data_IF_724982339255
#
_entry.id   IF_724982339255
#
_cell.length_a   1.000
_cell.length_b   1.000
_cell.length_c   1.000
_cell.angle_alpha   90.00
_cell.angle_beta   90.00
_cell.angle_gamma   90.00
#
_symmetry.space_group_name_H-M   'P 1'
#
loop_
_entity.id
_entity.type
_entity.pdbx_description
1 polymer ?
#
# COMPACT_ATOMS: atom_id res chain seq x y z
N UNK A 1 -5.17 6.17 7.38
CA UNK A 1 -3.97 6.76 7.06
C UNK A 1 -3.45 7.95 7.31
N UNK A 2 -4.83 8.56 6.51
CA UNK A 2 -4.67 10.24 5.70
C UNK A 2 -3.95 11.10 6.47
N UNK A 3 -4.06 11.21 7.89
CA UNK A 3 -3.42 12.31 8.61
C UNK A 3 -2.12 11.68 9.49
N UNK A 4 -0.97 10.50 8.58
CA UNK A 4 0.25 10.83 8.75
C UNK A 4 0.56 11.06 7.55
N UNK A 5 2.08 11.82 7.64
CA UNK A 5 2.61 11.79 6.87
C UNK A 5 2.91 11.57 4.92
N UNK A 6 2.65 11.76 3.76
CA UNK A 6 2.39 11.16 3.09
C UNK A 6 3.62 10.76 2.11
N UNK A 7 4.64 10.76 2.60
CA UNK A 7 6.23 10.69 2.27
C UNK A 7 6.52 9.49 2.52
N UNK A 8 5.99 8.85 3.93
CA UNK A 8 6.41 7.70 4.39
C UNK A 8 5.77 6.38 3.66
N UNK A 9 4.28 6.98 2.97
CA UNK A 9 3.39 5.86 2.08
C UNK A 9 4.36 5.82 0.90
N UNK A 10 4.93 6.85 0.62
CA UNK A 10 5.91 6.47 -0.96
C UNK A 10 7.13 7.10 -0.69
N UNK A 11 7.73 6.01 0.01
CA UNK A 11 9.27 5.91 -0.17
C UNK A 11 10.36 6.05 -1.07
N UNK A 12 11.22 6.40 -1.42
CA UNK A 12 12.23 6.50 -2.74
C UNK A 12 12.87 5.07 -3.09
N UNK A 13 13.36 5.28 -3.81
CA UNK A 13 13.81 3.59 -4.01
C UNK A 13 14.92 3.25 -3.25
N UNK A 14 14.68 2.10 -2.44
CA UNK A 14 15.21 1.61 -1.65
C UNK A 14 15.05 1.89 -0.49
N UNK A 15 13.99 2.72 0.16
CA UNK A 15 13.49 3.52 1.69
C UNK A 15 12.53 2.43 2.21
N UNK A 16 12.36 2.52 3.17
CA UNK A 16 11.93 1.54 4.23
C UNK A 16 10.38 1.71 4.12
N UNK A 17 9.66 0.68 3.96
CA UNK A 17 8.50 0.34 4.20
C UNK A 17 7.72 0.10 5.34
N UNK A 18 8.69 -0.11 6.35
CA UNK A 18 7.98 -1.07 7.27
C UNK A 18 7.00 -0.11 8.17
N UNK A 19 7.06 1.13 8.66
CA UNK A 19 6.35 1.75 9.50
C UNK A 19 4.87 2.00 8.79
N UNK A 20 4.85 2.72 7.28
CA UNK A 20 3.78 3.00 6.31
C UNK A 20 3.07 1.61 6.50
N UNK A 21 3.53 0.08 6.59
CA UNK A 21 2.93 -0.43 6.70
C UNK A 21 2.02 -0.72 8.01
N UNK A 22 3.12 -0.43 8.96
CA UNK A 22 2.16 -0.33 10.52
C UNK A 22 0.85 0.47 10.64
N UNK A 23 1.13 1.60 10.21
CA UNK A 23 0.00 2.71 9.67
C UNK A 23 -1.17 2.24 9.54
N UNK A 24 -0.62 1.86 7.65
CA UNK A 24 -2.09 1.29 6.96
C UNK A 24 -2.80 0.05 7.78
N UNK A 25 -1.85 -0.58 8.85
CA UNK A 25 -2.60 -2.14 9.13
C UNK A 25 -3.51 -1.84 10.49
N UNK A 26 -3.88 -0.09 10.90
CA UNK A 26 -3.92 0.30 11.95
C UNK A 26 -5.48 0.80 11.24
N UNK A 27 -5.19 1.05 9.58
CA UNK A 27 -6.70 1.63 8.71
C UNK A 27 -7.98 1.02 8.99
N UNK A 28 -8.82 1.74 9.59
CA UNK A 28 -10.41 0.79 9.38
C UNK A 28 -10.75 0.44 8.37
N UNK A 29 -10.64 1.49 7.25
CA UNK A 29 -10.62 1.12 5.40
C UNK A 29 -8.93 0.73 4.77
N UNK A 30 -8.77 -0.04 5.21
CA UNK A 30 -7.72 -0.68 4.49
C UNK A 30 -8.23 -1.81 3.41
N UNK A 31 -8.97 -2.55 3.61
CA UNK A 31 -9.74 -3.92 2.62
C UNK A 31 -10.22 -2.83 1.25
N UNK A 32 -10.74 -1.19 1.63
CA UNK A 32 -11.20 -0.62 0.37
C UNK A 32 -10.30 0.03 -0.18
N UNK A 33 -9.34 0.31 0.66
CA UNK A 33 -8.05 1.36 -0.07
C UNK A 33 -7.18 0.13 -0.39
N UNK A 34 -7.20 -1.55 -0.04
CA UNK A 34 -6.31 -2.21 -1.08
C UNK A 34 -7.44 -2.35 -2.75
N UNK A 35 -8.74 -2.64 -2.65
CA UNK A 35 -9.26 -2.78 -3.77
C UNK A 35 -9.26 -1.98 -4.46
N UNK A 36 -9.75 -0.46 -3.97
CA UNK A 36 -9.46 0.63 -4.99
C UNK A 36 -7.69 0.85 -5.83
N UNK A 37 -6.60 0.04 -4.87
CA UNK A 37 -5.63 0.58 -5.43
C UNK A 37 -4.96 -0.54 -6.61
N UNK A 38 -6.22 -1.55 -6.04
CA UNK A 38 -5.81 -2.99 -7.19
C UNK A 38 -7.07 -2.72 -8.56
N UNK A 39 -7.68 -2.03 -8.15
CA UNK A 39 -8.94 -1.74 -9.54
C UNK A 39 -8.60 -0.45 -10.34
N UNK A 40 -7.51 0.17 -9.71
CA UNK A 40 -7.15 1.62 -10.58
C UNK A 40 -5.42 1.55 -10.88
N UNK A 41 -5.00 0.60 -10.37
CA UNK A 41 -3.46 -0.27 -11.31
C UNK A 41 -2.48 1.13 -10.56
N UNK A 42 -3.05 0.81 -9.06
CA UNK A 42 -2.06 2.18 -8.31
C UNK A 42 -0.13 1.53 -8.62
N UNK A 43 0.10 2.17 -9.11
CA UNK A 43 1.61 1.78 -9.36
C UNK A 43 2.72 2.03 -8.02
N UNK A 44 2.68 3.24 -7.48
CA UNK A 44 3.68 3.32 -6.53
C UNK A 44 2.95 3.36 -5.12
N UNK A 45 3.93 3.48 -3.93
CA UNK A 45 3.59 3.11 -2.97
C UNK A 45 2.54 2.48 -1.90
N UNK A 46 2.42 2.54 -0.77
CA UNK A 46 1.99 1.61 0.26
C UNK A 46 0.62 2.59 0.01
N UNK A 47 -0.64 0.51 -0.16
CA UNK A 47 -1.48 0.97 -0.32
C UNK A 47 -2.55 -0.25 0.24
N UNK A 48 -3.45 -0.49 1.27
CA UNK A 48 -3.76 -0.98 1.88
C UNK A 48 -3.04 -1.98 2.42
N UNK A 49 -1.71 -1.77 3.20
CA UNK A 49 -0.93 -2.58 3.51
C UNK A 49 0.14 -3.00 3.20
N UNK A 50 -0.56 -3.11 1.32
CA UNK A 50 1.02 -4.05 0.00
C UNK A 50 1.73 -2.58 -0.17
N UNK A 51 2.62 -2.98 -0.20
CA UNK A 51 3.91 -2.34 -1.45
C UNK A 51 3.74 -3.13 -3.14
N UNK A 52 3.83 -2.14 -3.93
CA UNK A 52 3.50 -1.90 -5.13
C UNK A 52 3.76 -3.61 -5.43
N UNK A 53 4.86 -4.23 -4.84
CA UNK A 53 5.76 -5.65 -5.48
C UNK A 53 4.93 -6.48 -4.58
N UNK A 54 3.94 -6.38 -3.72
CA UNK A 54 2.93 -7.43 -2.84
C UNK A 54 1.71 -7.35 -3.71
N UNK A 55 1.39 -6.02 -4.03
CA UNK A 55 0.08 -6.01 -4.72
C UNK A 55 0.09 -6.70 -6.29
N UNK A 56 1.37 -6.57 -7.02
CA UNK A 56 1.44 -7.55 -7.98
C UNK A 56 1.63 -8.76 -7.96
N UNK A 57 1.99 -9.15 -6.46
CA UNK A 57 2.21 -11.13 -5.87
C UNK A 57 1.06 -11.43 -5.99
N UNK A 58 -0.39 -10.53 -5.27
CA UNK A 58 -1.09 -11.08 -5.09
C UNK A 58 -2.10 -10.72 -6.25
N UNK A 59 -1.85 -9.89 -6.95
CA UNK A 59 -2.35 -9.90 -8.80
C UNK A 59 -2.87 -11.08 -9.32
N UNK A 60 -1.31 -11.86 -9.18
CA UNK A 60 -0.76 -12.56 -10.18
C UNK A 60 -1.13 -13.85 -9.41
N UNK A 61 -1.49 -13.98 -8.07
CA UNK A 61 -1.72 -15.32 -7.51
C UNK A 61 -3.46 -15.56 -7.14
N UNK A 62 -3.94 -14.76 -7.90
CA UNK A 62 -5.30 -14.33 -8.04
C UNK A 62 -6.18 -14.50 -9.33
N UNK A 63 -5.23 -15.32 -10.45
CA UNK A 63 -5.36 -16.03 -11.64
C UNK A 63 -4.73 -17.30 -11.61
#
# INVERSE_FOLDING_TARGET
CAQTDPESFFPEKGGSTREAKKVCLACEVRSECLEYALANDERFGIWGGLSERERRRLKKAAI
#
